data_IF_680678683899
#
_entry.id   IF_680678683899
#
_cell.length_a   1.000
_cell.length_b   1.000
_cell.length_c   1.000
_cell.angle_alpha   90.00
_cell.angle_beta   90.00
_cell.angle_gamma   90.00
#
_symmetry.space_group_name_H-M   'P 1'
#
loop_
_entity.id
_entity.type
_entity.pdbx_description
1 polymer ?
#
# COMPACT_ATOMS: atom_id res chain seq x y z
N UNK A 1 12.30 26.56 -5.48
CA UNK A 1 12.62 25.14 -5.04
C UNK A 1 13.28 24.66 -5.84
N UNK A 2 14.42 23.97 -5.88
CA UNK A 2 15.58 23.24 -6.79
C UNK A 2 14.98 21.98 -7.30
N UNK A 3 14.67 21.61 -8.10
CA UNK A 3 13.59 20.90 -8.74
C UNK A 3 14.81 19.36 -7.94
N UNK A 4 14.30 18.28 -7.29
CA UNK A 4 15.16 17.20 -7.06
C UNK A 4 15.72 16.59 -8.07
N UNK A 5 16.83 16.10 -8.64
CA UNK A 5 17.55 14.82 -9.73
C UNK A 5 17.27 13.65 -8.44
N UNK A 6 16.03 12.73 -9.59
CA UNK A 6 16.64 11.23 -8.98
C UNK A 6 17.02 9.85 -9.70
N UNK A 7 17.77 9.10 -8.94
CA UNK A 7 18.82 8.45 -9.85
C UNK A 7 17.70 7.14 -10.76
N UNK A 8 18.72 7.05 -11.67
CA UNK A 8 17.50 6.26 -12.43
C UNK A 8 18.37 4.33 -12.69
N UNK A 9 17.86 3.66 -12.49
CA UNK A 9 17.74 2.65 -12.07
C UNK A 9 17.23 1.07 -11.89
N UNK A 10 17.29 -0.32 -12.16
CA UNK A 10 16.65 -1.52 -12.07
C UNK A 10 15.71 -1.28 -10.87
N UNK A 11 16.33 -1.35 -9.77
CA UNK A 11 16.43 -1.94 -8.54
C UNK A 11 16.95 -0.50 -7.95
N UNK A 12 16.33 -1.07 -6.22
CA UNK A 12 16.47 0.18 -5.31
C UNK A 12 18.20 -0.46 -4.80
N UNK A 13 18.76 -1.29 -5.16
CA UNK A 13 19.47 -2.27 -4.80
C UNK A 13 21.08 -2.00 -5.65
N UNK A 14 20.45 -1.46 -6.60
CA UNK A 14 21.94 -0.38 -7.50
C UNK A 14 21.76 0.54 -7.76
N UNK A 15 20.84 1.11 -7.05
CA UNK A 15 21.57 2.56 -6.36
C UNK A 15 22.06 3.05 -5.52
N UNK A 16 22.03 2.01 -3.96
CA UNK A 16 23.02 1.43 -2.91
C UNK A 16 24.51 1.47 -3.98
N UNK A 17 24.45 0.58 -4.27
CA UNK A 17 25.55 -0.17 -4.54
C UNK A 17 25.68 0.69 -6.18
N UNK A 18 25.75 1.69 -6.85
CA UNK A 18 26.53 2.43 -7.82
C UNK A 18 26.81 3.82 -7.67
N UNK A 19 25.83 4.25 -6.51
CA UNK A 19 25.62 6.05 -6.50
C UNK A 19 26.75 6.59 -6.15
N UNK A 20 27.59 6.07 -5.69
CA UNK A 20 29.24 6.23 -5.14
C UNK A 20 30.08 6.22 -5.93
N UNK A 21 29.95 5.39 -6.94
CA UNK A 21 30.58 5.55 -8.31
C UNK A 21 30.50 6.61 -9.11
N UNK A 22 29.51 6.71 -8.99
CA UNK A 22 29.03 8.26 -10.67
C UNK A 22 28.40 7.85 -11.33
N UNK A 23 28.37 6.53 -11.24
CA UNK A 23 27.62 5.70 -12.63
C UNK A 23 25.91 5.81 -12.65
N UNK A 24 25.59 6.37 -12.06
CA UNK A 24 24.15 6.08 -12.07
C UNK A 24 23.50 8.21 -12.85
N UNK A 25 22.88 7.65 -14.31
CA UNK A 25 22.02 8.78 -14.60
C UNK A 25 21.26 9.32 -13.51
N UNK A 26 20.94 10.77 -13.41
CA UNK A 26 19.83 11.61 -12.57
C UNK A 26 18.87 12.12 -13.71
N UNK A 27 17.66 12.48 -13.13
CA UNK A 27 16.64 12.54 -13.98
C UNK A 27 15.54 13.43 -12.80
N UNK A 28 15.08 14.35 -13.24
CA UNK A 28 14.44 15.56 -12.38
C UNK A 28 12.99 14.86 -13.14
N UNK A 29 12.29 14.68 -13.96
CA UNK A 29 11.53 14.57 -15.13
C UNK A 29 11.34 13.15 -15.46
N UNK A 30 10.57 12.46 -15.69
CA UNK A 30 10.09 10.99 -16.22
C UNK A 30 10.29 11.06 -17.95
N UNK A 31 10.07 12.32 -18.51
CA UNK A 31 10.62 12.83 -19.83
C UNK A 31 12.12 12.44 -20.08
N UNK A 32 13.07 13.09 -18.97
CA UNK A 32 14.71 13.32 -18.96
C UNK A 32 15.11 11.81 -18.66
N UNK A 33 14.32 11.27 -17.64
CA UNK A 33 14.81 9.94 -17.92
C UNK A 33 14.57 8.51 -18.79
N UNK A 34 13.56 8.87 -19.41
CA UNK A 34 13.13 8.58 -20.54
C UNK A 34 14.05 8.66 -21.56
N UNK A 35 14.37 9.69 -22.11
CA UNK A 35 15.49 10.04 -22.89
C UNK A 35 16.52 9.56 -22.35
N UNK A 36 17.34 9.59 -20.87
CA UNK A 36 18.78 9.01 -20.95
C UNK A 36 18.88 7.45 -20.79
N UNK A 37 17.64 6.83 -20.26
CA UNK A 37 18.04 5.46 -20.33
C UNK A 37 17.23 4.72 -21.49
N UNK A 38 16.48 5.56 -22.54
CA UNK A 38 16.00 4.69 -23.82
C UNK A 38 14.67 3.59 -23.86
N UNK A 39 14.28 3.78 -22.31
CA UNK A 39 13.04 2.86 -21.77
C UNK A 39 11.98 3.26 -21.38
N UNK A 40 11.26 2.91 -20.90
CA UNK A 40 10.45 3.16 -20.16
C UNK A 40 10.97 3.39 -18.79
N UNK A 41 10.23 4.06 -17.70
CA UNK A 41 10.42 4.57 -16.58
C UNK A 41 8.87 4.80 -15.59
N UNK A 42 9.08 4.61 -14.31
CA UNK A 42 8.33 4.60 -13.29
C UNK A 42 8.55 5.43 -12.13
N UNK A 43 8.39 5.92 -11.65
CA UNK A 43 8.94 6.82 -9.86
C UNK A 43 8.37 5.86 -9.08
N UNK A 44 9.38 5.20 -8.33
CA UNK A 44 9.17 4.08 -7.14
C UNK A 44 10.01 4.43 -5.98
N UNK A 45 9.01 4.56 -4.83
CA UNK A 45 9.72 4.43 -3.59
C UNK A 45 9.68 3.10 -2.61
N UNK A 46 10.55 2.42 -2.97
CA UNK A 46 11.03 1.08 -2.39
C UNK A 46 11.72 0.45 -1.09
N UNK A 47 11.59 -0.04 -0.41
CA UNK A 47 12.40 -0.03 1.09
C UNK A 47 13.07 -1.24 1.05
N UNK A 48 15.05 -1.44 1.67
CA UNK A 48 15.61 -2.39 1.22
C UNK A 48 15.70 -2.68 2.68
N UNK A 49 15.89 -4.04 2.51
CA UNK A 49 16.21 -5.20 3.26
C UNK A 49 18.04 -5.09 3.72
N UNK A 50 19.00 -5.56 4.90
CA UNK A 50 17.95 -5.69 6.33
C UNK A 50 17.18 -4.29 6.79
N UNK A 51 16.20 -4.56 7.51
CA UNK A 51 16.04 -3.57 8.69
C UNK A 51 16.72 -4.08 10.03
N UNK A 52 16.98 -2.79 10.43
CA UNK A 52 17.75 -2.49 11.61
C UNK A 52 16.80 -2.19 13.29
N UNK A 53 16.84 -2.65 14.25
CA UNK A 53 15.88 -2.83 15.25
C UNK A 53 16.01 -1.28 15.93
N UNK A 54 17.00 -0.78 15.69
CA UNK A 54 17.04 0.96 15.78
C UNK A 54 17.31 1.58 14.14
N UNK A 55 16.63 3.12 14.45
CA UNK A 55 16.89 4.11 13.99
C UNK A 55 18.44 4.79 13.72
N UNK A 56 19.18 4.36 15.30
CA UNK A 56 20.47 4.92 15.14
C UNK A 56 21.33 3.83 14.37
N UNK A 57 21.21 2.52 14.43
CA UNK A 57 21.73 1.33 13.57
C UNK A 57 21.81 1.63 11.92
N UNK A 58 20.77 1.66 11.85
CA UNK A 58 20.24 2.24 10.23
C UNK A 58 21.10 3.17 9.34
N UNK A 59 21.16 4.70 10.38
CA UNK A 59 21.69 5.58 10.03
C UNK A 59 23.36 5.62 9.80
N UNK A 60 24.06 4.86 11.21
CA UNK A 60 25.24 4.59 11.20
C UNK A 60 25.62 3.77 9.50
N UNK A 61 24.62 2.63 9.33
CA UNK A 61 25.13 2.22 8.01
C UNK A 61 24.93 3.10 6.81
N UNK A 62 23.71 4.08 6.67
CA UNK A 62 23.68 4.69 5.80
C UNK A 62 23.79 5.75 5.39
N UNK A 63 25.13 6.74 6.37
CA UNK A 63 24.86 8.24 6.59
C UNK A 63 25.16 8.58 5.74
N UNK A 64 26.11 8.37 4.60
CA UNK A 64 26.70 9.37 3.49
C UNK A 64 25.05 8.95 2.12
N UNK A 65 24.66 8.21 2.38
CA UNK A 65 23.17 8.04 1.40
C UNK A 65 22.06 8.99 1.94
N UNK A 66 22.11 9.03 3.14
CA UNK A 66 20.77 10.16 3.46
C UNK A 66 20.97 11.20 4.04
N UNK A 67 22.29 11.98 2.71
CA UNK A 67 22.49 12.96 2.96
C UNK A 67 21.87 13.35 1.64
N UNK A 68 21.69 12.32 0.88
CA UNK A 68 20.54 12.36 -0.22
C UNK A 68 19.26 12.85 -0.73
N UNK A 69 18.55 13.44 -1.09
CA UNK A 69 17.45 13.80 -1.19
C UNK A 69 16.20 12.39 -1.48
N UNK A 70 17.29 11.85 -1.80
CA UNK A 70 16.08 10.21 -2.86
C UNK A 70 16.37 9.60 -1.65
N UNK A 71 16.73 9.08 -0.68
CA UNK A 71 16.79 8.25 0.60
C UNK A 71 16.47 8.88 1.77
N UNK A 72 15.91 8.13 2.22
CA UNK A 72 14.89 8.21 3.96
C UNK A 72 14.90 7.08 4.76
N UNK A 73 15.01 7.53 5.89
CA UNK A 73 14.73 5.84 6.91
C UNK A 73 13.03 6.16 6.78
N UNK A 74 12.73 4.71 7.11
CA UNK A 74 11.50 4.44 7.14
C UNK A 74 11.15 3.19 8.43
N UNK A 75 10.63 3.70 9.38
CA UNK A 75 9.92 2.61 10.65
C UNK A 75 8.95 2.16 9.73
N UNK A 76 9.40 0.67 9.60
CA UNK A 76 8.23 -0.23 9.35
C UNK A 76 8.16 -1.84 9.96
N UNK A 77 6.86 -2.52 10.07
CA UNK A 77 6.96 -3.34 10.63
C UNK A 77 7.35 -4.80 10.10
N UNK A 78 8.21 -5.85 10.72
CA UNK A 78 7.98 -7.15 10.02
C UNK A 78 6.34 -7.80 9.50
N UNK A 79 6.38 -8.02 7.95
CA UNK A 79 5.43 -8.61 7.97
C UNK A 79 4.72 -9.66 8.51
N UNK A 80 4.22 -9.85 9.80
CA UNK A 80 3.79 -10.31 10.72
C UNK A 80 2.41 -11.00 9.94
N UNK A 81 2.43 -12.18 9.93
CA UNK A 81 0.95 -12.63 9.77
C UNK A 81 -0.22 -11.93 10.13
N UNK A 82 -1.59 -12.07 9.24
CA UNK A 82 -2.59 -11.56 9.48
C UNK A 82 -2.60 -12.16 11.21
N UNK A 83 -3.41 -11.48 12.42
CA UNK A 83 -3.56 -11.72 13.39
C UNK A 83 -4.50 -12.60 13.03
N UNK A 84 -4.35 -13.77 13.58
CA UNK A 84 -5.80 -14.58 13.39
C UNK A 84 -6.92 -14.57 14.85
N UNK A 85 -7.71 -14.45 13.73
CA UNK A 85 -9.31 -14.02 14.65
C UNK A 85 -9.11 -15.12 15.79
N UNK A 86 -9.15 -14.85 17.08
CA UNK A 86 -8.81 -15.08 18.38
C UNK A 86 -10.55 -15.63 18.64
N UNK A 87 -10.79 -17.34 19.10
CA UNK A 87 -12.16 -17.83 19.52
C UNK A 87 -11.85 -17.46 21.11
N UNK A 88 -12.77 -16.84 21.87
CA UNK A 88 -12.89 -17.27 22.91
C UNK A 88 -12.62 -18.46 23.68
N UNK A 89 -11.96 -18.92 24.47
CA UNK A 89 -11.86 -19.65 25.20
C UNK A 89 -11.45 -20.00 26.51
N UNK A 90 -12.26 -20.40 27.57
CA UNK A 90 -12.44 -20.14 28.73
C UNK A 90 -10.89 -21.21 29.15
N UNK A 91 -9.95 -20.77 29.48
CA UNK A 91 -8.54 -21.68 30.21
C UNK A 91 -7.81 -20.52 31.14
N UNK A 92 -7.62 -21.36 32.12
CA UNK A 92 -7.02 -20.83 33.19
C UNK A 92 -7.22 -19.74 33.89
N UNK A 93 -8.86 -20.01 34.39
CA UNK A 93 -9.68 -18.91 34.75
C UNK A 93 -9.61 -17.31 34.04
N UNK A 94 -9.04 -17.42 32.32
CA UNK A 94 -9.95 -16.31 31.44
C UNK A 94 -10.03 -16.74 30.42
N UNK A 95 -10.63 -15.59 29.75
CA UNK A 95 -11.55 -16.08 28.72
C UNK A 95 -10.87 -15.79 27.62
N UNK A 96 -9.64 -15.09 27.24
CA UNK A 96 -9.12 -14.62 25.97
C UNK A 96 -7.87 -15.66 26.25
N UNK A 97 -7.10 -16.07 25.02
CA UNK A 97 -5.86 -16.49 25.32
C UNK A 97 -5.13 -15.38 25.48
N UNK A 98 -3.25 -15.59 25.72
CA UNK A 98 -2.74 -14.36 25.80
C UNK A 98 -2.38 -13.58 24.35
N UNK A 99 -2.81 -12.85 24.11
CA UNK A 99 -1.93 -12.11 22.81
C UNK A 99 -0.52 -12.37 22.22
N UNK A 100 -0.57 -12.69 20.87
CA UNK A 100 0.49 -12.47 20.47
C UNK A 100 1.41 -11.42 21.06
N UNK A 101 2.48 -11.56 20.70
CA UNK A 101 4.08 -11.00 20.68
C UNK A 101 3.75 -9.67 19.39
N UNK A 102 3.43 -8.70 20.04
CA UNK A 102 3.84 -7.39 19.18
C UNK A 102 4.74 -6.99 18.33
N UNK A 103 4.34 -6.85 17.31
CA UNK A 103 5.07 -7.01 15.84
C UNK A 103 6.23 -6.03 16.44
N UNK A 104 7.68 -6.47 15.84
CA UNK A 104 8.79 -5.89 15.76
C UNK A 104 8.80 -4.56 14.96
N UNK A 105 9.31 -3.87 15.23
CA UNK A 105 9.51 -2.34 14.50
C UNK A 105 11.04 -2.58 13.75
N UNK A 106 10.98 -2.09 12.54
CA UNK A 106 12.55 -2.11 11.93
C UNK A 106 12.72 -0.97 11.03
N UNK A 107 13.79 -0.53 11.47
CA UNK A 107 14.20 0.29 10.28
C UNK A 107 14.68 0.30 9.27
N UNK A 108 13.76 1.12 7.87
CA UNK A 108 14.63 0.21 6.14
C UNK A 108 14.92 1.28 6.08
N UNK A 109 15.91 1.31 4.65
CA UNK A 109 15.82 2.39 4.08
C UNK A 109 15.18 2.58 3.31
N UNK A 110 14.98 3.60 2.51
CA UNK A 110 13.86 3.50 1.73
C UNK A 110 14.36 4.13 0.47
N UNK A 111 14.47 4.45 -0.71
CA UNK A 111 15.32 4.75 -1.90
C UNK A 111 13.94 5.28 -3.06
N UNK A 112 13.58 6.60 -2.97
CA UNK A 112 13.07 6.54 -4.33
C UNK A 112 13.90 7.43 -5.75
N UNK A 113 13.43 6.42 -6.99
CA UNK A 113 14.05 6.37 -8.00
C UNK A 113 13.27 5.76 -9.13
N UNK A 114 13.81 6.31 -10.45
CA UNK A 114 12.99 6.03 -11.56
C UNK A 114 13.59 4.84 -12.01
N UNK A 115 12.56 3.55 -11.66
CA UNK A 115 12.59 2.31 -12.00
C UNK A 115 12.65 2.65 -13.58
N UNK A 116 13.92 1.65 -14.36
CA UNK A 116 13.52 1.65 -15.57
C UNK A 116 12.58 -0.15 -15.64
N UNK A 117 12.04 0.16 -16.96
CA UNK A 117 11.01 -0.90 -17.04
C UNK A 117 9.74 -0.81 -17.26
N UNK A 118 8.39 -1.19 -17.62
CA UNK A 118 7.23 -1.25 -17.04
C UNK A 118 6.94 -1.87 -15.96
N UNK A 119 6.46 -0.81 -14.77
CA UNK A 119 5.87 -1.16 -13.69
C UNK A 119 4.33 -1.64 -14.10
N UNK A 120 4.13 -3.08 -14.08
CA UNK A 120 2.92 -3.36 -14.17
C UNK A 120 1.86 -1.89 -13.80
N UNK A 121 0.73 -1.11 -14.80
CA UNK A 121 0.13 -0.27 -14.30
C UNK A 121 -0.57 -0.43 -12.92
N UNK A 122 -0.29 0.17 -11.28
CA UNK A 122 -1.55 -0.30 -10.56
C UNK A 122 -2.83 0.02 -10.75
N UNK A 123 -3.53 -1.17 -10.31
CA UNK A 123 -4.69 -1.38 -10.72
C UNK A 123 -5.69 -0.10 -10.63
N UNK A 124 -6.66 0.49 -11.74
CA UNK A 124 -6.58 1.45 -11.54
C UNK A 124 -7.89 1.76 -10.53
N UNK A 125 -7.91 2.99 -9.36
CA UNK A 125 -8.99 3.08 -8.47
C UNK A 125 -10.50 2.48 -9.38
N UNK A 126 -11.14 1.78 -8.74
CA UNK A 126 -12.53 1.82 -9.51
C UNK A 126 -13.52 2.72 -9.58
N UNK A 127 -13.03 3.66 -9.02
CA UNK A 127 -13.51 5.19 -9.00
C UNK A 127 -13.21 5.81 -10.96
N UNK A 128 -11.98 5.49 -11.17
CA UNK A 128 -12.10 5.88 -13.01
C UNK A 128 -12.98 5.11 -13.92
N UNK A 129 -13.37 4.50 -13.53
CA UNK A 129 -14.65 3.66 -14.73
C UNK A 129 -15.47 4.47 -14.99
N UNK A 130 -15.69 5.11 -16.20
CA UNK A 130 -17.24 5.76 -16.75
C UNK A 130 -18.42 5.27 -16.27
N UNK A 131 -19.83 6.27 -15.90
CA UNK A 131 -20.40 5.32 -15.21
C UNK A 131 -21.21 4.13 -16.55
N UNK A 132 -20.97 4.79 -18.16
CA UNK A 132 -21.79 3.58 -18.98
C UNK A 132 -20.84 2.37 -19.34
N UNK A 133 -19.32 2.27 -18.36
CA UNK A 133 -18.51 0.83 -18.44
C UNK A 133 -18.80 0.03 -17.37
N UNK A 134 -19.74 1.20 -16.52
CA UNK A 134 -20.20 0.45 -14.59
C UNK A 134 -20.89 -1.19 -15.27
N UNK A 135 -20.61 -2.66 -15.10
CA UNK A 135 -21.20 -3.62 -14.98
C UNK A 135 -22.49 -3.78 -14.82
N UNK A 136 -23.10 -3.18 -13.34
CA UNK A 136 -24.38 -3.02 -13.42
C UNK A 136 -25.51 -2.17 -14.02
N UNK A 137 -24.74 -1.11 -14.80
CA UNK A 137 -25.37 0.00 -14.99
C UNK A 137 -25.28 -0.96 -16.76
N UNK A 138 -24.71 -1.23 -17.30
CA UNK A 138 -24.71 -2.48 -18.61
C UNK A 138 -25.57 -3.55 -18.01
N UNK A 139 -26.24 -4.41 -17.22
CA UNK A 139 -26.94 -4.98 -16.92
C UNK A 139 -28.08 -4.61 -16.88
N UNK A 140 -28.61 -3.23 -16.30
CA UNK A 140 -29.81 -2.81 -16.23
C UNK A 140 -29.81 -2.65 -18.00
N UNK A 141 -29.29 -2.26 -19.16
CA UNK A 141 -29.35 -1.77 -20.40
C UNK A 141 -28.97 -3.52 -21.27
N UNK A 142 -28.42 -4.25 -20.89
CA UNK A 142 -28.40 -5.60 -21.28
C UNK A 142 -30.05 -6.76 -21.28
N UNK A 143 -31.17 -6.31 -20.97
CA UNK A 143 -32.11 -6.67 -21.29
C UNK A 143 -32.96 -6.14 -22.63
N UNK A 144 -32.41 -5.30 -23.42
CA UNK A 144 -32.89 -5.62 -25.06
C UNK A 144 -32.23 -4.64 -25.98
N UNK A 145 -30.70 -4.54 -25.62
CA UNK A 145 -29.60 -3.47 -26.52
C UNK A 145 -28.52 -4.39 -26.57
N UNK A 146 -28.05 -4.07 -28.28
CA UNK A 146 -27.01 -4.95 -28.07
C UNK A 146 -25.77 -3.96 -27.35
N UNK A 147 -24.79 -4.92 -26.56
CA UNK A 147 -23.45 -4.58 -25.91
C UNK A 147 -22.65 -4.26 -26.73
N UNK A 148 -21.74 -3.37 -26.20
CA UNK A 148 -20.30 -2.62 -27.25
C UNK A 148 -19.25 -3.99 -26.38
N UNK A 149 -18.13 -3.82 -27.15
CA UNK A 149 -16.94 -4.59 -26.67
C UNK A 149 -16.42 -4.34 -25.29
N UNK A 150 -16.39 -3.04 -25.00
CA UNK A 150 -16.14 -2.40 -23.89
C UNK A 150 -17.09 -2.33 -22.36
N UNK A 151 -18.18 -2.77 -23.39
CA UNK A 151 -19.23 -3.66 -21.72
C UNK A 151 -19.07 -4.52 -21.45
N UNK A 152 -18.73 -5.52 -22.35
CA UNK A 152 -18.66 -6.93 -22.30
C UNK A 152 -17.28 -7.62 -21.54
N UNK A 153 -16.01 -6.47 -21.56
CA UNK A 153 -15.02 -6.57 -21.05
C UNK A 153 -15.12 -6.03 -19.56
N UNK A 154 -15.65 -5.28 -19.52
CA UNK A 154 -16.62 -4.85 -18.14
C UNK A 154 -17.57 -6.09 -17.06
N UNK A 155 -18.45 -6.30 -18.05
CA UNK A 155 -18.73 -7.38 -16.80
C UNK A 155 -17.96 -8.55 -16.90
N UNK A 156 -17.35 -8.96 -17.49
CA UNK A 156 -16.24 -10.20 -17.41
C UNK A 156 -15.31 -10.01 -15.95
N UNK A 157 -14.61 -8.13 -16.16
CA UNK A 157 -13.92 -8.23 -14.83
C UNK A 157 -14.33 -7.99 -13.69
N UNK A 158 -15.90 -7.46 -13.00
CA UNK A 158 -16.54 -7.56 -12.14
C UNK A 158 -17.96 -8.14 -11.91
N UNK A 159 -17.89 -9.59 -11.79
CA UNK A 159 -18.43 -10.24 -11.61
C UNK A 159 -19.77 -10.47 -10.27
N UNK A 160 -19.16 -9.87 -8.77
CA UNK A 160 -19.78 -9.79 -7.86
C UNK A 160 -19.45 -8.89 -6.64
N UNK A 161 -19.21 -7.41 -7.24
CA UNK A 161 -18.20 -6.26 -6.35
C UNK A 161 -19.68 -5.44 -5.94
N UNK A 162 -19.90 -4.99 -4.67
CA UNK A 162 -20.95 -4.27 -4.17
C UNK A 162 -20.16 -3.21 -4.43
N UNK A 163 -20.56 -2.19 -5.58
CA UNK A 163 -19.96 -1.33 -5.51
C UNK A 163 -20.40 0.02 -4.28
N UNK A 164 -21.55 0.17 -3.67
CA UNK A 164 -21.79 0.84 -2.47
C UNK A 164 -20.89 0.19 -1.45
N UNK A 165 -20.78 1.11 -0.75
CA UNK A 165 -20.59 0.64 0.71
C UNK A 165 -21.75 0.65 1.17
N UNK A 166 -22.40 -0.89 2.03
CA UNK A 166 -23.77 -0.75 2.31
C UNK A 166 -23.94 0.42 3.26
N UNK A 167 -25.59 1.36 3.17
CA UNK A 167 -24.85 2.23 4.36
C UNK A 167 -25.56 1.86 4.95
N UNK A 168 -24.37 2.19 5.99
CA UNK A 168 -24.70 1.63 7.71
C UNK A 168 -25.70 1.52 7.95
N UNK A 169 -26.57 0.31 8.37
CA UNK A 169 -27.44 0.22 9.30
C UNK A 169 -27.18 1.52 10.42
N UNK A 170 -28.56 2.42 10.58
CA UNK A 170 -28.44 3.45 11.34
C UNK A 170 -28.03 3.10 12.43
N UNK A 171 -27.14 2.96 13.21
CA UNK A 171 -26.76 2.26 14.17
C UNK A 171 -27.28 3.99 15.34
N UNK A 172 -28.31 3.49 15.72
CA UNK A 172 -29.19 5.08 16.11
C UNK A 172 -28.09 5.86 16.91
N UNK A 173 -27.98 6.67 16.77
CA UNK A 173 -27.24 8.03 17.51
C UNK A 173 -27.25 7.77 19.04
N UNK A 174 -27.95 7.14 19.85
CA UNK A 174 -27.88 6.90 21.41
C UNK A 174 -27.35 5.64 20.97
N UNK A 175 -27.03 4.46 20.33
CA UNK A 175 -26.22 3.24 20.86
C UNK A 175 -24.90 3.47 21.37
N UNK A 176 -24.66 3.48 22.44
CA UNK A 176 -23.50 4.14 23.41
C UNK A 176 -22.48 2.29 23.30
N UNK A 177 -21.65 2.16 21.98
CA UNK A 177 -20.30 1.48 22.52
C UNK A 177 -19.72 1.48 23.81
N UNK A 178 -20.40 1.28 25.04
CA UNK A 178 -19.90 1.17 26.02
C UNK A 178 -18.20 0.22 26.34
N UNK A 179 -17.22 1.04 26.75
CA UNK A 179 -16.10 0.13 26.90
C UNK A 179 -16.28 -1.14 27.35
N UNK A 180 -15.50 -1.99 26.78
CA UNK A 180 -15.85 -3.97 26.96
C UNK A 180 -15.10 -3.98 28.86
N UNK A 181 -16.16 -3.34 29.55
CA UNK A 181 -15.65 -3.68 31.10
C UNK A 181 -16.42 -4.67 31.15
N UNK A 182 -15.90 -5.94 32.40
CA UNK A 182 -16.58 -7.17 32.61
C UNK A 182 -17.03 -6.29 33.49
N UNK A 183 -17.09 -5.33 34.77
CA UNK A 183 -17.95 -5.55 35.69
C UNK A 183 -19.03 -4.62 35.76
N UNK A 184 -19.91 -4.31 34.77
CA UNK A 184 -20.78 -3.55 34.39
C UNK A 184 -21.96 -4.52 34.39
N UNK A 185 -22.92 -4.42 34.91
CA UNK A 185 -24.32 -5.13 34.78
C UNK A 185 -25.47 -4.21 34.90
N UNK A 186 -25.99 -4.18 33.45
CA UNK A 186 -27.36 -3.82 33.15
C UNK A 186 -28.36 -4.28 33.60
N UNK A 187 -29.63 -3.66 33.83
CA UNK A 187 -31.02 -4.56 33.93
C UNK A 187 -31.38 -4.52 32.41
N UNK A 188 -32.18 -4.98 31.74
CA UNK A 188 -33.34 -5.14 30.07
C UNK A 188 -33.97 -4.31 30.74
N UNK A 189 -34.26 -3.59 29.38
CA UNK A 189 -35.80 -2.81 29.20
C UNK A 189 -36.18 -3.39 28.41
#
# INVERSE_FOLDING_TARGET
>A
MPATAYPIAHNALDVVLNWSGGGLAFAERERAAREGCGKDVTFVRETLDPGFPSEEAARAQYETLLTQPFATLICTFERVQKPRRVEPLMRDGRRWPKPEAAPVAQWKLCVSYWKIGTVRPAPKPSSAITPHLQARAVRKKALDVPLTPEEVQALAHAPLMAYRPQKALDMGLFEFVLPENPDIIIADE
#
